data_IF_564987354416
#
_entry.id   IF_564987354416
#
_cell.length_a   1.000
_cell.length_b   1.000
_cell.length_c   1.000
_cell.angle_alpha   90.00
_cell.angle_beta   90.00
_cell.angle_gamma   90.00
#
_symmetry.space_group_name_H-M   'P 1'
#
loop_
_entity.id
_entity.type
_entity.pdbx_description
1 polymer ?
#
# COMPACT_ATOMS: atom_id res chain seq x y z
N UNK A 1 28.20 -39.62 9.84
CA UNK A 1 27.30 -39.35 10.38
C UNK A 1 26.78 -37.96 9.17
N UNK A 2 25.58 -38.68 8.98
CA UNK A 2 24.80 -37.32 8.13
C UNK A 2 23.54 -36.57 8.86
N UNK A 3 24.87 -34.98 8.76
CA UNK A 3 23.68 -33.95 9.24
C UNK A 3 22.22 -33.53 8.56
N UNK A 4 21.07 -34.56 9.46
CA UNK A 4 20.11 -33.90 8.82
C UNK A 4 19.61 -32.76 9.46
N UNK A 5 19.58 -31.95 8.44
CA UNK A 5 19.27 -30.00 8.54
C UNK A 5 18.03 -30.16 8.47
N UNK A 6 16.84 -29.74 9.55
CA UNK A 6 15.41 -29.82 9.53
C UNK A 6 15.40 -28.44 9.80
N UNK A 7 15.26 -27.96 7.97
CA UNK A 7 14.60 -26.34 7.98
C UNK A 7 13.37 -25.67 8.15
N UNK A 8 13.57 -25.42 9.61
CA UNK A 8 12.20 -25.10 10.34
C UNK A 8 11.56 -24.13 9.24
N UNK A 9 10.72 -24.24 8.49
CA UNK A 9 10.07 -23.55 7.70
C UNK A 9 8.79 -22.48 8.86
N UNK A 10 9.28 -21.54 9.01
CA UNK A 10 8.74 -20.21 9.42
C UNK A 10 7.23 -20.27 9.48
N UNK A 11 6.20 -20.44 10.29
CA UNK A 11 4.97 -19.98 9.35
C UNK A 11 4.82 -18.23 9.23
N UNK A 12 3.94 -18.52 8.04
CA UNK A 12 3.75 -17.35 7.58
C UNK A 12 2.72 -16.51 8.34
N UNK A 13 2.75 -15.56 8.66
CA UNK A 13 1.91 -14.72 9.99
C UNK A 13 1.21 -13.13 9.32
N UNK A 14 0.49 -12.80 9.89
CA UNK A 14 0.43 -11.55 9.34
C UNK A 14 0.79 -10.37 9.95
N UNK A 15 1.40 -9.54 9.49
CA UNK A 15 2.17 -8.51 9.69
C UNK A 15 1.74 -6.88 9.35
N UNK A 16 1.70 -5.96 10.40
CA UNK A 16 1.56 -5.02 10.20
C UNK A 16 2.41 -4.07 9.38
N UNK A 17 2.51 -2.86 8.05
CA UNK A 17 3.65 -2.11 8.27
C UNK A 17 3.21 -1.09 7.16
N UNK A 18 3.83 0.21 7.07
CA UNK A 18 4.06 1.21 6.33
C UNK A 18 4.96 1.13 5.05
N UNK A 19 4.51 1.81 3.88
CA UNK A 19 5.30 1.91 2.69
C UNK A 19 5.56 2.88 2.24
N UNK A 20 5.32 3.83 3.08
CA UNK A 20 5.31 5.37 2.53
C UNK A 20 5.80 6.45 3.66
N UNK A 21 6.81 6.52 4.07
CA UNK A 21 7.15 7.45 4.97
C UNK A 21 8.09 8.19 5.20
N UNK A 22 8.07 9.51 5.63
CA UNK A 22 9.55 10.35 5.54
C UNK A 22 9.84 10.59 6.57
N UNK A 23 11.44 10.79 6.53
CA UNK A 23 12.19 11.39 7.60
C UNK A 23 12.74 12.46 8.05
N UNK A 24 13.55 13.49 8.80
CA UNK A 24 14.20 14.17 9.05
C UNK A 24 15.68 14.35 7.63
N UNK A 25 15.82 12.78 7.24
CA UNK A 25 16.87 12.70 6.04
C UNK A 25 16.19 13.29 4.82
N UNK A 26 14.81 13.36 4.50
CA UNK A 26 14.12 14.45 3.62
C UNK A 26 13.79 15.50 3.83
N UNK A 27 12.32 15.77 4.16
CA UNK A 27 11.19 16.62 4.32
C UNK A 27 10.70 16.63 5.66
N UNK A 28 10.75 15.03 6.27
CA UNK A 28 9.78 14.87 7.99
C UNK A 28 10.77 15.68 8.68
N UNK A 29 9.53 15.42 9.87
CA UNK A 29 10.18 16.34 11.09
C UNK A 29 10.80 16.34 12.48
N UNK A 30 11.29 14.38 12.08
CA UNK A 30 11.80 13.86 13.29
C UNK A 30 12.88 12.95 12.60
N UNK A 31 13.55 12.39 13.44
CA UNK A 31 14.98 11.56 13.21
C UNK A 31 14.31 10.53 12.72
N UNK A 32 15.21 9.56 11.46
CA UNK A 32 14.70 8.31 11.20
C UNK A 32 14.85 7.21 12.48
N UNK A 33 15.95 6.98 13.45
CA UNK A 33 15.22 6.13 14.77
C UNK A 33 14.67 6.32 15.62
N UNK A 34 13.83 7.86 15.37
CA UNK A 34 12.56 8.26 16.49
C UNK A 34 11.48 7.76 15.37
N UNK A 35 11.02 7.51 14.23
CA UNK A 35 10.38 7.87 13.20
C UNK A 35 10.23 5.64 13.46
N UNK A 36 11.77 5.20 12.83
CA UNK A 36 11.26 3.65 13.42
C UNK A 36 10.52 3.13 14.79
N UNK A 37 10.94 3.72 15.85
CA UNK A 37 10.80 3.34 17.48
C UNK A 37 9.44 3.80 17.60
N UNK A 38 8.57 4.76 17.04
CA UNK A 38 7.22 5.10 16.98
C UNK A 38 6.33 4.26 16.29
N UNK A 39 6.87 3.46 15.10
CA UNK A 39 6.17 2.69 14.04
C UNK A 39 6.04 1.15 15.06
N UNK A 40 7.11 0.58 15.67
CA UNK A 40 7.64 -0.19 16.93
C UNK A 40 6.69 0.01 17.67
N UNK A 41 6.68 0.97 18.37
CA UNK A 41 6.06 1.08 19.84
C UNK A 41 4.10 1.49 19.43
N UNK A 42 3.64 1.21 18.47
CA UNK A 42 2.31 0.95 18.17
C UNK A 42 2.16 -0.13 17.34
N UNK A 43 2.84 -1.24 17.64
CA UNK A 43 2.77 -2.48 16.73
C UNK A 43 3.03 -2.92 15.26
N UNK A 44 3.58 -2.15 14.62
CA UNK A 44 4.16 -1.79 13.23
C UNK A 44 4.91 -3.23 13.39
N UNK A 45 4.76 -4.43 12.40
CA UNK A 45 6.05 -5.45 12.48
C UNK A 45 6.98 -4.78 11.65
N UNK A 46 7.01 -4.26 10.54
CA UNK A 46 7.88 -3.49 9.44
C UNK A 46 7.81 -2.27 9.14
N UNK A 47 8.70 -1.81 8.64
CA UNK A 47 8.56 -0.50 8.12
C UNK A 47 9.47 0.06 6.82
N UNK A 48 8.69 0.42 6.05
CA UNK A 48 9.60 0.81 4.92
C UNK A 48 9.93 2.78 5.16
N UNK A 49 11.23 2.98 5.08
CA UNK A 49 11.65 4.40 5.19
C UNK A 49 11.31 4.92 3.65
N UNK A 50 10.86 5.87 3.46
CA UNK A 50 11.02 6.50 1.41
C UNK A 50 11.30 7.97 1.86
N UNK A 51 12.70 8.37 2.34
CA UNK A 51 12.94 9.69 1.60
C UNK A 51 13.23 9.64 0.69
N UNK A 52 12.94 10.95 0.22
CA UNK A 52 13.35 11.29 -1.10
C UNK A 52 14.40 11.52 -2.07
N UNK A 53 14.86 10.36 -3.49
CA UNK A 53 15.50 10.52 -3.84
C UNK A 53 16.87 10.14 -2.47
N UNK A 54 16.80 9.03 -2.19
CA UNK A 54 18.00 8.93 -1.10
C UNK A 54 17.31 7.06 -0.02
N UNK A 55 18.38 6.08 0.01
CA UNK A 55 18.24 5.23 1.33
C UNK A 55 18.52 5.71 2.41
N UNK A 56 17.46 5.62 3.36
CA UNK A 56 17.89 6.28 4.89
C UNK A 56 17.94 4.70 5.02
N UNK A 57 19.66 4.84 5.98
CA UNK A 57 19.93 3.34 6.97
C UNK A 57 20.13 3.96 8.06
N UNK A 58 19.76 3.03 9.27
CA UNK A 58 19.44 2.49 10.56
C UNK A 58 19.52 1.58 11.43
N UNK A 59 19.95 1.12 12.27
CA UNK A 59 19.76 0.15 12.76
C UNK A 59 18.45 -0.05 13.53
N UNK A 60 17.86 -1.88 12.65
CA UNK A 60 16.09 -1.57 13.07
C UNK A 60 16.10 -1.77 14.77
N UNK A 61 14.99 -0.86 15.22
CA UNK A 61 14.54 -1.37 16.38
C UNK A 61 14.10 -3.08 16.85
N UNK A 62 14.43 -3.19 18.18
CA UNK A 62 14.38 -4.75 18.40
C UNK A 62 12.90 -5.11 17.72
N UNK A 63 12.27 -5.79 17.07
CA UNK A 63 10.73 -6.40 16.85
C UNK A 63 10.50 -5.53 15.71
N UNK A 64 10.86 -4.97 15.02
CA UNK A 64 10.54 -3.80 13.85
C UNK A 64 11.70 -4.92 12.74
N UNK A 65 10.80 -5.05 11.46
CA UNK A 65 12.12 -5.20 10.30
C UNK A 65 11.78 -3.75 9.20
N UNK A 66 12.93 -3.57 9.31
CA UNK A 66 13.40 -1.95 8.68
C UNK A 66 13.53 -2.67 6.67
N UNK A 67 13.11 -2.21 5.64
CA UNK A 67 13.00 -2.67 4.65
C UNK A 67 13.52 -1.42 3.81
N UNK A 68 14.58 -1.57 3.06
CA UNK A 68 15.19 -0.32 2.45
C UNK A 68 14.08 0.07 1.29
N UNK A 69 13.90 1.23 1.61
CA UNK A 69 13.08 1.92 0.52
C UNK A 69 13.78 3.78 -0.15
N UNK A 70 13.06 4.19 -1.25
CA UNK A 70 13.02 5.45 -1.44
C UNK A 70 11.91 6.06 -2.45
N UNK A 71 11.37 6.97 -1.67
CA UNK A 71 10.41 7.66 -3.26
C UNK A 71 11.75 8.45 -4.44
N UNK A 72 11.31 8.22 -5.45
CA UNK A 72 11.75 8.50 -6.69
C UNK A 72 11.10 9.40 -7.28
N UNK A 73 11.47 10.47 -6.68
CA UNK A 73 10.50 12.26 -6.69
C UNK A 73 10.86 13.13 -8.15
N UNK A 74 10.10 12.65 -9.22
CA UNK A 74 9.88 13.22 -10.06
C UNK A 74 9.02 14.00 -10.37
N UNK A 75 8.86 15.23 -11.11
CA UNK A 75 7.73 16.09 -11.29
C UNK A 75 7.93 16.94 -12.75
N UNK A 76 6.88 17.22 -12.83
CA UNK A 76 6.28 18.12 -14.41
C UNK A 76 6.02 19.53 -13.89
N UNK A 77 5.43 20.59 -14.54
CA UNK A 77 5.00 21.60 -13.42
C UNK A 77 3.94 21.34 -13.55
N UNK A 78 3.39 21.98 -12.35
CA UNK A 78 2.12 21.15 -11.23
C UNK A 78 2.15 20.06 -11.19
N UNK A 79 2.66 18.87 -11.75
CA UNK A 79 2.13 17.76 -11.15
C UNK A 79 3.31 16.63 -10.95
N UNK A 80 3.21 16.76 -9.14
CA UNK A 80 3.67 15.69 -8.98
C UNK A 80 4.01 14.44 -9.36
N UNK A 81 5.14 13.52 -9.61
CA UNK A 81 5.26 11.99 -10.49
C UNK A 81 6.19 11.30 -9.61
N UNK A 82 5.75 10.72 -8.63
CA UNK A 82 6.40 9.57 -7.33
C UNK A 82 6.35 8.19 -7.75
N UNK A 83 7.09 7.64 -7.52
CA UNK A 83 7.11 6.29 -7.21
C UNK A 83 7.86 5.53 -5.99
N UNK A 84 7.40 5.14 -5.22
CA UNK A 84 8.00 4.08 -3.93
C UNK A 84 9.01 3.04 -4.65
N UNK A 85 10.34 3.26 -4.35
CA UNK A 85 10.94 1.78 -4.42
C UNK A 85 10.96 0.95 -3.18
N UNK A 86 10.41 -0.16 -3.24
CA UNK A 86 10.69 -0.91 -2.02
C UNK A 86 11.86 -2.38 -2.36
N UNK A 87 12.49 -2.72 -1.44
CA UNK A 87 13.13 -3.88 -1.37
C UNK A 87 14.82 -2.85 -2.39
N UNK A 88 15.19 -1.84 -2.00
CA UNK A 88 16.47 -1.90 -2.89
C UNK A 88 17.95 -1.98 -2.39
N UNK A 89 18.55 -2.11 -2.99
CA UNK A 89 20.34 -1.96 -2.68
C UNK A 89 21.16 -0.90 -3.15
N UNK A 90 20.41 -0.19 -3.85
CA UNK A 90 21.27 0.85 -4.40
C UNK A 90 20.12 2.38 -4.57
N UNK A 91 20.30 3.15 -4.19
CA UNK A 91 19.81 4.82 -4.72
C UNK A 91 19.18 4.56 -6.24
N UNK A 92 17.39 4.97 -7.22
CA UNK A 92 17.81 5.02 -8.35
C UNK A 92 16.96 6.65 -8.24
N UNK A 93 18.26 7.62 -9.12
CA UNK A 93 17.36 8.75 -9.10
C UNK A 93 16.58 8.93 -10.13
N UNK A 94 15.88 10.29 -10.19
CA UNK A 94 14.70 10.00 -11.29
C UNK A 94 15.18 10.34 -12.28
N UNK A 95 14.22 9.35 -13.15
CA UNK A 95 14.40 9.19 -14.73
C UNK A 95 14.35 10.84 -15.87
N UNK A 96 13.69 11.32 -15.24
CA UNK A 96 12.76 12.90 -16.11
C UNK A 96 11.77 12.34 -17.27
N UNK A 97 11.48 12.36 -18.09
CA UNK A 97 10.51 12.78 -18.83
C UNK A 97 9.42 14.09 -19.40
N UNK A 98 8.88 13.96 -20.70
CA UNK A 98 8.13 15.65 -21.40
C UNK A 98 6.75 15.23 -20.76
N UNK A 99 6.00 13.82 -20.36
CA UNK A 99 5.21 13.00 -20.02
C UNK A 99 4.80 12.53 -18.54
N UNK A 100 3.44 12.60 -18.37
CA UNK A 100 3.91 11.90 -17.12
C UNK A 100 3.75 10.25 -17.02
N UNK A 101 3.12 9.65 -18.17
CA UNK A 101 3.91 8.43 -18.80
C UNK A 101 4.88 8.19 -18.80
N UNK A 102 5.79 9.03 -19.32
CA UNK A 102 7.07 8.77 -19.98
C UNK A 102 8.09 8.91 -18.81
N UNK A 103 7.39 9.51 -17.45
CA UNK A 103 8.41 10.22 -16.52
C UNK A 103 8.47 8.88 -15.44
N UNK A 104 6.99 8.41 -15.43
CA UNK A 104 6.26 7.35 -14.26
C UNK A 104 7.39 5.81 -14.83
N UNK A 105 7.35 5.67 -16.47
CA UNK A 105 7.34 4.30 -16.47
C UNK A 105 8.97 4.39 -16.64
N UNK A 106 9.45 5.39 -16.88
CA UNK A 106 11.02 5.67 -16.50
C UNK A 106 11.53 5.20 -15.54
N UNK A 107 10.85 5.81 -14.88
CA UNK A 107 11.03 5.59 -13.04
C UNK A 107 10.77 4.24 -12.23
N UNK A 108 9.92 3.24 -12.46
CA UNK A 108 9.33 2.25 -12.97
C UNK A 108 10.26 0.98 -12.92
N UNK A 109 10.51 1.23 -14.68
CA UNK A 109 11.81 0.52 -15.01
C UNK A 109 12.68 0.40 -14.28
N UNK A 110 13.39 2.04 -13.93
CA UNK A 110 14.87 1.79 -13.30
C UNK A 110 14.71 1.39 -11.76
N UNK A 111 13.59 1.72 -11.22
CA UNK A 111 13.18 0.52 -9.67
C UNK A 111 13.68 -0.55 -10.18
N UNK A 112 12.62 -1.71 -11.24
CA UNK A 112 12.76 -2.80 -11.59
C UNK A 112 14.25 -3.11 -11.51
N UNK A 113 14.85 -2.37 -12.41
CA UNK A 113 16.38 -2.66 -13.31
C UNK A 113 17.62 -2.79 -11.72
N UNK A 114 17.14 -1.85 -10.38
CA UNK A 114 17.57 -1.90 -9.22
C UNK A 114 17.27 -2.73 -8.10
N UNK A 115 16.73 -4.08 -8.83
CA UNK A 115 15.58 -5.42 -8.58
C UNK A 115 15.08 -4.98 -6.82
N UNK A 116 14.19 -3.98 -7.15
CA UNK A 116 13.06 -3.10 -5.74
C UNK A 116 11.51 -3.72 -6.95
N UNK A 117 10.67 -3.33 -5.98
CA UNK A 117 9.04 -3.02 -6.40
C UNK A 117 8.76 -1.99 -6.40
N UNK A 118 8.26 -1.41 -7.52
CA UNK A 118 7.63 -0.19 -7.74
C UNK A 118 6.57 -0.09 -7.05
N UNK A 119 6.14 0.93 -6.35
CA UNK A 119 4.37 1.10 -5.83
C UNK A 119 4.20 2.95 -6.83
N UNK A 120 3.78 2.80 -7.40
CA UNK A 120 3.01 3.84 -7.86
C UNK A 120 2.32 5.02 -6.76
N UNK A 121 2.69 6.28 -6.46
CA UNK A 121 2.10 6.96 -5.51
C UNK A 121 0.97 7.65 -5.80
N UNK A 122 0.49 8.07 -4.93
CA UNK A 122 -0.75 9.14 -4.72
C UNK A 122 -1.50 9.98 -6.43
N UNK A 123 -2.06 9.02 -6.88
CA UNK A 123 -2.34 9.70 -8.56
C UNK A 123 -2.92 11.15 -8.34
N UNK A 124 -3.70 11.09 -7.18
CA UNK A 124 -4.82 12.20 -7.57
C UNK A 124 -4.02 13.48 -6.53
N UNK A 125 -2.51 13.07 -5.69
CA UNK A 125 -2.11 14.65 -5.34
C UNK A 125 -1.43 15.48 -6.31
N UNK A 126 -2.78 16.88 -6.11
CA UNK A 126 -2.16 17.82 -7.50
C UNK A 126 -2.55 17.30 -8.61
N UNK A 127 -3.84 16.04 -8.29
CA UNK A 127 -4.18 15.63 -9.71
C UNK A 127 -3.29 15.28 -10.86
N UNK A 128 -1.95 14.64 -10.31
CA UNK A 128 -0.83 14.79 -11.72
C UNK A 128 -1.19 13.73 -12.54
N UNK A 129 -2.04 12.73 -12.40
CA UNK A 129 -2.36 11.66 -13.38
C UNK A 129 -3.56 10.73 -13.18
N UNK A 130 -4.26 10.13 -14.11
CA UNK A 130 -5.64 9.49 -13.83
C UNK A 130 -5.44 8.07 -14.39
N UNK A 131 -6.63 7.65 -14.38
CA UNK A 131 -6.42 6.01 -14.61
C UNK A 131 -5.92 5.92 -16.40
N UNK A 132 -6.26 6.85 -17.13
CA UNK A 132 -5.73 6.61 -18.54
C UNK A 132 -4.22 6.72 -18.84
N UNK A 133 -3.76 7.53 -17.93
CA UNK A 133 -1.84 7.22 -17.69
C UNK A 133 -1.45 5.84 -17.10
N UNK A 134 -2.58 5.62 -15.97
CA UNK A 134 -2.10 3.93 -15.26
C UNK A 134 -2.13 2.42 -16.29
N UNK A 135 -3.35 3.36 -17.18
CA UNK A 135 -3.26 2.09 -18.12
C UNK A 135 -2.31 1.93 -19.28
N UNK A 136 -1.64 3.10 -19.39
CA UNK A 136 -0.35 2.50 -20.45
C UNK A 136 1.17 2.23 -19.68
N UNK A 137 1.19 2.62 -18.42
CA UNK A 137 2.16 2.12 -17.33
C UNK A 137 2.52 0.20 -17.60
N UNK A 138 3.49 0.08 -16.79
CA UNK A 138 4.06 -1.71 -17.57
C UNK A 138 5.08 -1.82 -15.86
N UNK A 139 4.77 -3.01 -16.09
CA UNK A 139 6.45 -3.71 -15.24
C UNK A 139 5.66 -3.14 -13.39
N UNK A 140 4.67 -2.54 -12.85
CA UNK A 140 3.97 -2.22 -11.95
C UNK A 140 3.13 -2.95 -11.28
N UNK A 141 2.97 -3.35 -10.13
CA UNK A 141 1.66 -4.27 -9.51
C UNK A 141 1.82 -3.52 -7.87
N UNK A 142 2.12 -2.42 -7.55
CA UNK A 142 1.48 -1.62 -6.30
C UNK A 142 1.10 -0.49 -6.64
N UNK A 143 0.00 0.30 -6.41
CA UNK A 143 -0.50 1.52 -6.53
C UNK A 143 -1.10 1.94 -5.04
N UNK A 144 -0.83 2.94 -4.78
CA UNK A 144 -1.82 3.65 -3.39
C UNK A 144 -3.15 4.19 -3.77
N UNK A 145 -4.13 3.84 -3.05
CA UNK A 145 -5.57 3.55 -3.28
C UNK A 145 -5.86 4.62 -1.90
N UNK A 146 -5.28 4.45 -0.90
CA UNK A 146 -5.42 5.56 0.14
C UNK A 146 -4.31 5.84 0.83
N UNK A 147 -4.41 7.16 1.36
CA UNK A 147 -2.87 7.91 1.71
C UNK A 147 -3.54 8.54 3.34
N UNK A 148 -2.85 8.74 4.32
CA UNK A 148 -2.64 9.17 5.52
C UNK A 148 -2.52 10.73 5.01
N UNK A 149 -1.90 11.12 4.19
CA UNK A 149 -1.65 12.15 3.16
C UNK A 149 -2.92 13.39 3.08
N UNK A 150 -3.17 14.62 4.25
CA UNK A 150 -4.23 15.36 3.92
C UNK A 150 -4.54 15.94 2.59
N UNK A 151 -4.12 16.05 1.72
CA UNK A 151 -4.03 16.61 0.10
C UNK A 151 -4.15 15.83 -0.66
N UNK A 152 -4.26 14.24 -0.59
CA UNK A 152 -4.79 12.94 -1.15
C UNK A 152 -5.94 12.95 -1.39
N UNK A 153 -6.51 12.21 0.18
CA UNK A 153 -7.74 11.72 0.03
C UNK A 153 -8.75 12.54 -0.33
N UNK A 154 -8.81 14.18 0.01
CA UNK A 154 -9.64 15.29 0.14
C UNK A 154 -10.02 15.66 -1.51
N UNK A 155 -8.92 15.16 -2.10
CA UNK A 155 -9.26 15.52 -3.24
C UNK A 155 -10.44 15.63 -4.27
N UNK A 156 -11.48 14.49 -3.77
CA UNK A 156 -12.77 14.35 -4.61
C UNK A 156 -12.69 13.12 -6.01
N UNK A 157 -13.68 12.80 -6.42
CA UNK A 157 -13.25 11.81 -7.79
C UNK A 157 -12.73 12.75 -9.01
N UNK A 158 -11.99 11.88 -9.42
CA UNK A 158 -11.97 10.56 -9.17
C UNK A 158 -11.03 10.17 -8.34
N UNK A 159 -11.52 9.08 -7.20
CA UNK A 159 -10.61 8.85 -6.03
C UNK A 159 -9.95 7.39 -6.49
N UNK A 160 -8.37 7.30 -5.93
CA UNK A 160 -7.18 6.42 -6.47
C UNK A 160 -7.97 5.37 -6.53
N UNK A 161 -8.70 4.73 -5.10
CA UNK A 161 -9.49 3.68 -5.51
C UNK A 161 -10.71 3.34 -6.80
N UNK A 162 -11.37 4.28 -7.39
CA UNK A 162 -12.01 4.14 -8.39
C UNK A 162 -11.01 4.14 -9.79
N UNK A 163 -9.71 4.87 -9.72
CA UNK A 163 -8.60 4.42 -10.90
C UNK A 163 -8.28 2.46 -10.77
N UNK A 164 -7.96 2.26 -9.20
CA UNK A 164 -7.60 0.99 -9.20
C UNK A 164 -8.49 -0.19 -9.99
N UNK A 165 -10.11 0.69 -9.77
CA UNK A 165 -11.42 -0.21 -10.59
C UNK A 165 -11.01 -0.35 -12.00
N UNK A 166 -10.76 0.85 -12.56
CA UNK A 166 -10.73 0.82 -14.04
C UNK A 166 -9.09 -0.03 -14.36
N UNK A 167 -8.22 -0.18 -13.54
CA UNK A 167 -7.29 -1.08 -13.98
C UNK A 167 -7.66 -2.55 -14.17
N UNK A 168 -8.19 -2.97 -13.00
CA UNK A 168 -8.70 -4.55 -12.87
C UNK A 168 -10.03 -4.75 -13.81
N UNK A 169 -10.57 -3.38 -14.46
CA UNK A 169 -11.58 -4.01 -15.50
C UNK A 169 -10.72 -4.70 -16.62
N UNK A 170 -9.71 -3.05 -16.76
CA UNK A 170 -9.10 -3.74 -18.27
C UNK A 170 -8.01 -4.82 -18.27
N UNK A 171 -8.31 -5.55 -17.08
CA UNK A 171 -7.72 -6.33 -17.07
C UNK A 171 -5.97 -6.53 -16.23
N UNK A 172 -5.73 -5.15 -15.42
CA UNK A 172 -4.67 -5.48 -15.27
C UNK A 172 -4.06 -5.70 -13.84
N UNK A 173 -3.33 -6.64 -13.61
CA UNK A 173 -2.46 -7.44 -12.17
C UNK A 173 -1.89 -5.85 -11.21
N UNK A 174 -2.56 -5.46 -10.54
CA UNK A 174 -2.07 -4.24 -9.76
C UNK A 174 -3.22 -4.18 -8.81
N UNK A 175 -2.51 -4.38 -7.09
CA UNK A 175 -2.78 -4.51 -6.12
C UNK A 175 -2.92 -3.05 -5.22
N UNK A 176 -3.90 -2.93 -4.65
CA UNK A 176 -4.31 -1.60 -3.47
C UNK A 176 -3.32 -1.65 -2.27
N UNK A 177 -2.63 -0.47 -2.18
CA UNK A 177 -1.50 -0.14 -0.94
C UNK A 177 -2.46 0.56 -0.33
N UNK A 178 -2.45 1.15 1.50
CA UNK A 178 -3.28 1.90 1.93
C UNK A 178 -1.50 2.66 3.06
N UNK A 179 -1.33 3.82 2.76
CA UNK A 179 -0.02 4.16 3.50
C UNK A 179 -0.56 5.69 4.35
N UNK A 180 0.92 5.88 4.78
CA UNK A 180 0.62 7.27 5.74
C UNK A 180 1.40 8.34 4.68
N UNK A 181 2.29 8.10 4.35
CA UNK A 181 2.75 9.15 3.62
C UNK A 181 3.74 10.37 4.48
N UNK A 182 3.69 10.15 5.76
CA UNK A 182 3.73 10.95 6.95
C UNK A 182 5.21 11.45 6.87
N UNK A 183 4.91 12.97 7.14
CA UNK A 183 6.00 14.05 7.65
C UNK A 183 6.25 14.19 8.95
N UNK A 184 4.95 14.32 9.41
CA UNK A 184 4.87 15.05 10.74
C UNK A 184 4.74 14.17 12.04
N UNK A 185 5.84 14.19 13.30
CA UNK A 185 5.89 13.37 14.07
C UNK A 185 5.60 13.91 15.36
N UNK A 186 6.10 15.95 15.46
CA UNK A 186 5.93 16.07 16.64
C UNK A 186 4.96 16.73 16.91
N UNK A 187 3.83 16.82 15.58
CA UNK A 187 2.37 16.91 15.63
C UNK A 187 1.19 16.43 16.61
N UNK A 188 0.23 16.81 17.15
CA UNK A 188 -0.66 16.27 17.54
C UNK A 188 -1.91 15.41 17.26
N UNK A 189 -1.70 14.10 17.81
CA UNK A 189 -2.40 13.16 16.45
C UNK A 189 -3.65 13.15 15.85
N UNK A 190 -4.31 14.89 16.42
CA UNK A 190 -5.47 14.75 15.87
C UNK A 190 -5.69 16.46 15.25
N UNK A 191 -4.52 16.91 14.41
CA UNK A 191 -4.50 17.49 13.39
C UNK A 191 -4.79 17.12 11.98
N UNK A 192 -5.08 17.79 11.35
CA UNK A 192 -6.57 17.53 9.71
C UNK A 192 -5.39 17.69 8.70
N UNK A 193 -4.92 18.97 9.12
CA UNK A 193 -3.76 19.55 7.93
C UNK A 193 -2.66 18.96 7.67
N UNK A 194 -2.06 18.05 8.44
CA UNK A 194 -0.98 17.57 8.28
C UNK A 194 -0.41 15.77 8.59
N UNK A 195 0.66 15.86 7.30
CA UNK A 195 0.59 14.13 7.01
C UNK A 195 1.23 13.19 8.41
N UNK A 196 0.05 13.09 9.41
CA UNK A 196 0.18 12.25 10.16
C UNK A 196 0.81 10.86 10.26
N UNK A 197 1.58 9.85 11.31
CA UNK A 197 1.58 8.75 11.14
C UNK A 197 0.30 7.78 11.66
N UNK A 198 0.35 6.84 11.16
CA UNK A 198 -1.00 5.82 11.80
C UNK A 198 -2.51 6.45 11.46
N UNK A 199 -2.25 6.38 10.21
CA UNK A 199 -3.71 6.88 9.47
C UNK A 199 -4.31 5.55 8.63
N UNK A 200 -3.06 5.01 7.61
CA UNK A 200 -3.35 4.10 6.95
C UNK A 200 -1.85 2.85 7.18
N UNK A 201 -2.28 1.77 6.14
CA UNK A 201 -1.18 0.79 6.56
C UNK A 201 -1.57 -0.49 5.74
N UNK A 202 -1.06 -1.41 5.36
CA UNK A 202 -0.94 -2.97 4.87
C UNK A 202 -0.43 -3.60 6.08
N UNK A 203 -1.72 -5.10 5.73
CA UNK A 203 -1.34 -6.21 6.81
C UNK A 203 -0.65 -7.56 5.79
N UNK A 204 0.11 -7.76 5.68
CA UNK A 204 1.14 -8.67 4.52
C UNK A 204 1.17 -10.20 5.71
N UNK A 205 1.06 -11.12 4.71
CA UNK A 205 1.12 -12.41 5.14
C UNK A 205 2.36 -13.15 4.60
N UNK A 206 3.42 -13.01 5.40
CA UNK A 206 4.69 -13.61 5.49
C UNK A 206 5.27 -14.07 6.30
N UNK A 207 6.68 -14.36 6.22
CA UNK A 207 7.67 -14.67 7.43
C UNK A 207 8.36 -13.38 7.65
N UNK A 208 8.28 -13.32 8.84
CA UNK A 208 8.95 -11.78 9.31
C UNK A 208 10.51 -11.96 8.88
N UNK A 209 10.73 -11.32 7.98
CA UNK A 209 11.74 -11.03 7.02
C UNK A 209 11.67 -10.02 5.60
N UNK A 210 12.40 -9.06 5.14
CA UNK A 210 12.40 -8.09 4.64
C UNK A 210 12.21 -8.88 3.20
N UNK A 211 12.73 -9.82 2.77
CA UNK A 211 12.61 -10.14 1.79
C UNK A 211 11.06 -11.12 1.62
N UNK A 212 10.71 -12.06 2.23
CA UNK A 212 9.39 -12.43 2.23
C UNK A 212 8.33 -11.61 2.29
N UNK A 213 8.42 -10.70 2.99
CA UNK A 213 7.08 -9.46 2.88
C UNK A 213 7.38 -8.74 1.43
N UNK A 214 8.90 -8.40 0.77
CA UNK A 214 8.83 -7.58 -0.97
C UNK A 214 7.71 -8.70 -1.37
N UNK A 215 8.70 -10.17 -1.12
CA UNK A 215 7.67 -11.19 -1.90
C UNK A 215 6.51 -11.00 -2.16
N UNK A 216 5.57 -11.40 -0.50
CA UNK A 216 3.68 -11.48 -0.01
C UNK A 216 3.44 -9.89 -0.99
N UNK A 217 3.63 -8.49 -0.81
CA UNK A 217 3.29 -7.66 -1.49
C UNK A 217 3.72 -7.57 -2.92
N UNK A 218 4.22 -8.21 -3.90
CA UNK A 218 4.81 -8.44 -5.02
C UNK A 218 3.22 -9.42 -5.53
N UNK A 219 3.06 -10.42 -4.73
CA UNK A 219 2.03 -11.85 -5.14
C UNK A 219 0.53 -11.02 -4.53
N UNK A 220 0.17 -9.98 -3.95
CA UNK A 220 -0.85 -9.68 -3.32
C UNK A 220 -1.08 -10.05 -1.92
N UNK A 221 -0.32 -10.57 -1.27
CA UNK A 221 -0.81 -11.83 -0.02
C UNK A 221 -0.45 -10.82 1.03
N UNK A 222 -1.45 -9.80 0.85
CA UNK A 222 -1.89 -8.43 2.01
C UNK A 222 -3.46 -7.81 1.83
N UNK A 223 -3.75 -7.34 2.93
CA UNK A 223 -4.73 -6.27 2.76
C UNK A 223 -4.22 -4.88 3.15
N UNK A 224 -5.10 -3.88 2.68
CA UNK A 224 -5.18 -2.55 2.73
C UNK A 224 -5.73 -2.26 3.84
N UNK A 225 -5.61 -1.08 4.85
CA UNK A 225 -6.45 -0.17 5.74
C UNK A 225 -6.19 0.64 5.98
N UNK A 226 -7.07 1.56 7.00
CA UNK A 226 -7.49 2.66 7.43
C UNK A 226 -7.91 2.66 9.01
N UNK A 227 -8.05 1.59 9.00
CA UNK A 227 -8.61 1.41 10.62
C UNK A 227 -9.61 0.07 10.58
N UNK A 228 -9.68 -0.60 9.91
CA UNK A 228 -10.49 -1.58 9.73
C UNK A 228 -9.54 -2.91 10.29
N UNK A 229 -9.51 -4.02 10.89
CA UNK A 229 -8.67 -5.29 11.03
C UNK A 229 -9.34 -6.27 10.72
N UNK A 230 -8.85 -7.42 9.90
CA UNK A 230 -9.19 -8.14 9.21
C UNK A 230 -8.46 -9.59 9.98
N UNK A 231 -9.29 -10.59 10.77
CA UNK A 231 -8.58 -11.53 11.05
C UNK A 231 -8.74 -12.94 9.82
N UNK A 232 -9.37 -12.50 9.03
CA UNK A 232 -9.72 -13.70 7.23
C UNK A 232 -9.96 -12.71 6.23
N UNK A 233 -8.93 -12.92 4.89
CA UNK A 233 -9.61 -11.65 3.96
C UNK A 233 -8.96 -12.76 2.79
N UNK A 234 -9.61 -12.96 1.63
CA UNK A 234 -9.55 -13.26 0.51
C UNK A 234 -10.39 -12.84 -0.65
N UNK A 235 -10.61 -12.37 -1.92
CA UNK A 235 -11.13 -12.11 -2.41
C UNK A 235 -12.71 -12.14 -2.66
N UNK A 236 -13.17 -13.08 -1.89
CA UNK A 236 -14.73 -13.96 -1.84
C UNK A 236 -14.97 -13.85 -0.24
N UNK A 237 -14.27 -13.63 0.75
CA UNK A 237 -14.33 -14.23 2.12
C UNK A 237 -13.60 -13.01 2.80
N UNK A 238 -14.45 -12.43 3.86
CA UNK A 238 -13.83 -11.88 4.69
C UNK A 238 -14.20 -12.29 6.24
N UNK A 239 -13.56 -11.84 7.14
CA UNK A 239 -14.15 -11.94 8.73
C UNK A 239 -12.76 -10.59 9.15
N UNK A 240 -13.80 -10.08 10.06
CA UNK A 240 -13.22 -8.94 10.51
C UNK A 240 -12.91 -8.65 12.05
N UNK A 241 -12.32 -8.22 12.86
CA UNK A 241 -11.81 -8.43 14.03
C UNK A 241 -12.65 -7.20 14.55
N UNK A 242 -13.50 -7.61 15.44
CA UNK A 242 -14.97 -7.02 15.64
C UNK A 242 -13.96 -5.60 16.78
N UNK A 243 -14.68 -4.75 16.73
CA UNK A 243 -14.00 -3.60 17.74
C UNK A 243 -15.49 -3.12 18.36
N UNK A 244 -15.44 -2.76 19.68
CA UNK A 244 -16.57 -2.45 20.79
C UNK A 244 -17.45 -1.52 20.14
N UNK A 245 -18.70 -1.40 19.93
CA UNK A 245 -19.14 -0.63 19.44
C UNK A 245 -19.46 0.13 18.23
N UNK A 246 -18.29 -0.80 16.81
CA UNK A 246 -18.14 -0.58 15.45
C UNK A 246 -19.08 -1.20 15.00
N UNK A 247 -20.01 -0.97 13.75
CA UNK A 247 -20.72 -1.68 13.01
C UNK A 247 -19.72 -1.60 11.64
N UNK A 248 -20.06 -2.69 11.27
CA UNK A 248 -19.24 -2.88 9.61
C UNK A 248 -20.70 -3.02 8.26
N UNK A 249 -20.20 -2.62 7.18
CA UNK A 249 -20.86 -2.83 6.04
C UNK A 249 -19.64 -3.76 4.94
N UNK A 250 -19.34 -4.68 4.20
CA UNK A 250 -19.03 -5.64 3.96
C UNK A 250 -19.18 -5.31 2.12
N UNK A 251 -19.00 -5.02 1.38
CA UNK A 251 -18.99 -4.73 -0.33
C UNK A 251 -18.06 -6.05 -0.61
N UNK A 252 -18.50 -6.95 -1.51
CA UNK A 252 -18.06 -7.48 -2.81
C UNK A 252 -18.02 -6.45 -4.17
N UNK A 253 -16.70 -6.11 -4.75
CA UNK A 253 -17.08 -5.66 -5.90
C UNK A 253 -16.21 -6.28 -7.28
N UNK A 254 -16.70 -6.11 -8.36
CA UNK A 254 -16.58 -6.49 -9.64
C UNK A 254 -16.51 -5.60 -10.27
N UNK A 255 -16.34 -5.38 -12.04
CA UNK A 255 -15.85 -5.00 -13.11
C UNK A 255 -17.00 -3.47 -13.04
N UNK A 256 -16.05 -2.71 -13.16
CA UNK A 256 -16.13 -1.11 -13.34
C UNK A 256 -16.33 -0.49 -11.79
N UNK A 257 -15.74 -1.59 -10.65
CA UNK A 257 -16.20 -0.91 -9.23
C UNK A 257 -17.67 -1.25 -8.58
N UNK A 258 -18.50 -1.98 -9.46
CA UNK A 258 -19.58 -2.14 -9.34
C UNK A 258 -19.78 -2.71 -7.87
N UNK A 259 -20.65 -2.80 -7.18
CA UNK A 259 -21.09 -3.89 -5.80
C UNK A 259 -22.01 -4.70 -6.24
N UNK A 260 -21.16 -6.16 -6.01
CA UNK A 260 -21.91 -7.22 -6.10
C UNK A 260 -22.97 -8.08 -5.05
N UNK A 261 -22.56 -7.63 -4.08
CA UNK A 261 -22.87 -8.21 -3.08
C UNK A 261 -22.67 -7.06 -2.08
N UNK A 262 -23.63 -6.72 -0.68
CA UNK A 262 -23.45 -5.77 0.25
C UNK A 262 -23.99 -6.42 1.46
N UNK A 263 -23.79 -6.77 2.78
CA UNK A 263 -23.74 -7.56 3.99
C UNK A 263 -23.44 -6.42 5.13
N UNK A 264 -24.47 -6.41 6.06
CA UNK A 264 -23.67 -5.98 7.38
C UNK A 264 -23.44 -6.90 8.58
N UNK A 265 -22.40 -7.08 9.34
CA UNK A 265 -21.64 -7.55 10.00
C UNK A 265 -20.40 -7.55 10.01
N UNK A 266 -19.97 -8.58 10.89
CA UNK A 266 -18.35 -9.06 10.50
C UNK A 266 -18.12 -10.19 9.81
N UNK A 267 -18.90 -10.36 9.44
CA UNK A 267 -18.28 -11.43 8.18
C UNK A 267 -19.43 -11.50 7.32
N UNK A 268 -18.56 -11.66 5.65
CA UNK A 268 -19.24 -12.30 4.50
C UNK A 268 -18.65 -12.97 3.55
N UNK A 269 -19.38 -13.83 2.80
CA UNK A 269 -18.59 -14.48 1.39
C UNK A 269 -19.77 -14.45 0.71
N UNK A 270 -18.76 -14.15 -0.62
CA UNK A 270 -19.71 -14.06 -1.91
C UNK A 270 -19.25 -15.71 -3.12
N UNK A 271 -20.04 -16.32 -3.27
CA UNK A 271 -19.94 -16.93 -4.41
C UNK A 271 -19.63 -16.54 -5.87
N UNK A 272 -18.64 -16.42 -7.03
CA UNK A 272 -18.01 -15.94 -7.98
C UNK A 272 -19.22 -16.77 -9.00
N UNK A 273 -19.81 -16.08 -9.85
CA UNK A 273 -20.45 -16.31 -10.84
C UNK A 273 -20.53 -16.60 -12.65
N UNK A 274 -18.66 -16.23 -12.30
CA UNK A 274 -18.23 -16.45 -13.73
C UNK A 274 -18.36 -15.78 -14.71
N UNK A 275 -18.80 -13.30 -14.06
CA UNK A 275 -18.91 -12.64 -15.19
C UNK A 275 -18.54 -11.42 -14.35
N UNK A 276 -18.06 -11.72 -13.27
CA UNK A 276 -17.26 -10.60 -12.57
C UNK A 276 -16.64 -9.41 -12.85
N UNK A 277 -15.85 -10.50 -14.05
CA UNK A 277 -14.04 -9.68 -14.50
C UNK A 277 -13.33 -10.07 -13.38
N UNK A 278 -13.68 -9.36 -12.48
CA UNK A 278 -12.90 -9.38 -10.97
C UNK A 278 -13.71 -9.69 -9.97
N UNK A 279 -13.19 -10.31 -8.63
CA UNK A 279 -13.68 -10.06 -7.51
C UNK A 279 -13.00 -9.36 -6.52
N UNK A 280 -13.36 -8.43 -5.45
CA UNK A 280 -12.38 -7.84 -4.28
C UNK A 280 -13.62 -7.50 -3.35
N UNK A 281 -12.83 -7.89 -1.99
CA UNK A 281 -13.70 -7.32 -1.06
C UNK A 281 -13.24 -5.83 -0.78
N UNK A 282 -14.33 -4.81 0.37
CA UNK A 282 -14.11 -3.46 1.05
C UNK A 282 -14.86 -3.88 2.28
N UNK A 283 -14.75 -3.54 3.37
CA UNK A 283 -15.30 -2.98 4.59
C UNK A 283 -14.94 -2.18 5.13
N UNK A 284 -16.00 -1.45 5.43
CA UNK A 284 -16.32 -0.03 5.86
C UNK A 284 -16.53 -0.20 7.21
N UNK A 285 -16.37 0.38 8.24
CA UNK A 285 -16.72 0.67 9.63
C UNK A 285 -17.69 1.92 10.15
N UNK A 286 -18.29 2.01 10.71
CA UNK A 286 -19.20 3.33 11.40
C UNK A 286 -18.69 4.22 11.53
N UNK A 287 -17.35 4.71 11.58
CA UNK A 287 -16.96 5.84 11.72
C UNK A 287 -15.86 5.67 10.07
N UNK A 288 -16.25 5.66 8.95
CA UNK A 288 -15.52 5.58 7.62
C UNK A 288 -14.38 5.32 7.41
N UNK A 289 -13.29 4.37 8.28
CA UNK A 289 -12.46 3.36 7.59
C UNK A 289 -12.61 2.46 7.45
N UNK A 290 -11.69 1.60 6.41
CA UNK A 290 -12.32 0.70 5.44
C UNK A 290 -10.37 -0.05 5.21
N UNK A 291 -11.42 -1.31 5.10
CA UNK A 291 -10.29 -2.29 4.74
C UNK A 291 -10.46 -2.88 3.35
N UNK A 292 -9.26 -3.23 2.45
CA UNK A 292 -9.60 -3.62 1.50
C UNK A 292 -8.75 -4.96 0.85
N UNK A 293 -9.39 -5.90 0.31
CA UNK A 293 -8.44 -7.24 0.32
C UNK A 293 -8.10 -7.01 -1.43
N UNK A 294 -7.16 -7.71 -1.25
CA UNK A 294 -6.68 -7.81 -2.77
C UNK A 294 -7.55 -8.77 -3.84
N UNK A 295 -7.83 -8.39 -5.40
CA UNK A 295 -8.80 -8.50 -6.47
C UNK A 295 -8.31 -10.28 -6.71
N UNK A 296 -8.73 -11.29 -6.77
CA UNK A 296 -8.98 -12.05 -8.08
C UNK A 296 -9.91 -12.01 -8.99
N UNK A 297 -9.08 -12.64 -10.20
CA UNK A 297 -9.62 -12.39 -11.57
C UNK A 297 -10.42 -13.93 -11.78
N UNK A 298 -11.84 -13.47 -12.17
CA UNK A 298 -12.68 -14.75 -12.66
C UNK A 298 -12.41 -15.10 -13.70
N UNK A 299 -11.74 -16.28 -14.00
CA UNK A 299 -11.55 -17.06 -15.48
C UNK A 299 -12.58 -17.12 -16.21
N UNK A 300 -13.13 -16.53 -16.89
CA UNK A 300 -13.84 -16.41 -17.77
C UNK A 300 -13.71 -18.22 -18.60
#
# INVERSE_FOLDING_TARGET
MTRVIVAVLAAAVWLKGNLHTHTAASDGDSPPAEVAAWYRDRGYDFLVITDHDKITTIDAPQGLVLIAGEEVTDRLPKKPLHVNAIGLTKVVAPQKGTTPVEVLQRNIDAVRAAGGVPLVNHPNFGWAFGADELLQLRNFTLLEIASGHPYVNTQGPPSAESMWDVLLTKGRRVYGVAVDDSHHWKKPLGETDVALPGKAWVVVRAERDAKSIVAALERGDFYASTGVELEEVSATRVKVREKNGAHYRIQFIGDGGRVLQESEGTSASYTMRGNEGYVRVRVIDSNGRMAWGQPERVKR
#
